data_IF_273966935030
#
_entry.id   IF_273966935030
#
_cell.length_a   1.000
_cell.length_b   1.000
_cell.length_c   1.000
_cell.angle_alpha   90.00
_cell.angle_beta   90.00
_cell.angle_gamma   90.00
#
_symmetry.space_group_name_H-M   'P 1'
#
loop_
_entity.id
_entity.type
_entity.pdbx_description
1 polymer ?
#
# COMPACT_ATOMS: atom_id res chain seq x y z
N UNK A 1 -27.04 44.82 17.10
CA UNK A 1 -26.30 45.18 16.46
C UNK A 1 -25.39 44.51 15.90
N UNK A 2 -25.91 45.27 14.12
CA UNK A 2 -25.72 44.35 12.67
C UNK A 2 -24.22 43.75 13.15
N UNK A 3 -24.02 42.69 12.57
CA UNK A 3 -22.45 42.26 12.83
C UNK A 3 -21.97 43.18 11.54
N UNK A 4 -20.50 43.49 12.04
CA UNK A 4 -19.72 44.32 11.10
C UNK A 4 -19.43 43.13 9.71
N UNK A 5 -20.23 42.64 8.79
CA UNK A 5 -19.50 41.52 7.81
C UNK A 5 -17.76 41.61 7.74
N UNK A 6 -17.07 41.04 8.78
CA UNK A 6 -15.42 41.04 8.50
C UNK A 6 -15.50 40.26 7.50
N UNK A 7 -14.90 40.93 6.14
CA UNK A 7 -14.29 40.42 5.05
C UNK A 7 -13.41 39.16 5.37
N UNK A 8 -13.60 38.41 4.44
CA UNK A 8 -12.61 36.80 4.70
C UNK A 8 -12.03 37.28 3.59
N UNK A 9 -10.54 36.57 3.31
CA UNK A 9 -10.32 36.48 2.42
C UNK A 9 -9.28 35.18 2.30
N UNK A 10 -8.58 34.37 1.23
CA UNK A 10 -8.41 33.20 1.25
C UNK A 10 -7.13 33.54 0.27
N UNK A 11 -5.73 33.01 0.78
CA UNK A 11 -4.37 33.26 0.24
C UNK A 11 -4.47 31.97 -0.93
N UNK A 12 -4.81 32.68 -2.54
CA UNK A 12 -4.31 32.07 -3.68
C UNK A 12 -2.99 32.05 -4.31
N UNK A 13 -2.36 30.85 -4.59
CA UNK A 13 -1.05 31.32 -4.68
C UNK A 13 -1.09 31.28 -6.61
N UNK A 14 -0.24 31.97 -7.44
CA UNK A 14 0.11 32.41 -8.50
C UNK A 14 0.61 30.53 -9.20
N UNK A 15 0.20 30.35 -10.17
CA UNK A 15 0.26 28.83 -10.94
C UNK A 15 1.74 29.02 -11.01
N UNK A 16 2.24 30.36 -11.40
CA UNK A 16 3.82 30.19 -12.13
C UNK A 16 4.96 30.68 -11.38
N UNK A 17 4.48 31.12 -10.09
CA UNK A 17 4.63 31.27 -9.15
C UNK A 17 4.64 31.08 -7.69
N UNK A 18 5.01 29.99 -7.04
CA UNK A 18 3.87 29.75 -5.93
C UNK A 18 4.21 30.66 -4.78
N UNK A 19 5.25 31.44 -4.41
CA UNK A 19 5.89 32.30 -4.08
C UNK A 19 4.98 34.01 -4.04
N UNK A 20 4.35 33.85 -5.27
CA UNK A 20 3.25 35.30 -5.21
C UNK A 20 2.07 34.61 -4.97
N UNK A 21 1.13 34.99 -3.74
CA UNK A 21 0.14 35.17 -2.83
C UNK A 21 -0.65 36.66 -2.91
N UNK A 22 -1.82 36.07 -3.82
CA UNK A 22 -2.98 37.10 -3.72
C UNK A 22 -4.33 37.04 -2.74
N UNK A 23 -4.59 37.78 -2.28
CA UNK A 23 -6.00 37.77 -1.47
C UNK A 23 -7.29 37.48 -1.93
N UNK A 24 -7.72 36.91 -2.58
CA UNK A 24 -8.84 36.90 -2.71
C UNK A 24 -10.42 36.65 -1.71
N UNK A 25 -11.49 37.56 -1.80
CA UNK A 25 -11.99 38.02 -1.08
C UNK A 25 -13.25 36.72 -1.32
N UNK A 26 -13.85 36.35 0.05
CA UNK A 26 -14.29 34.85 -0.09
C UNK A 26 -16.02 35.01 1.42
N UNK A 27 -16.65 34.04 1.14
CA UNK A 27 -17.99 34.52 1.74
C UNK A 27 -17.58 33.78 3.31
N UNK A 28 -18.11 33.95 4.30
CA UNK A 28 -18.46 33.61 5.61
C UNK A 28 -18.15 32.11 5.45
N UNK A 29 -19.05 31.40 4.83
CA UNK A 29 -19.98 29.72 4.00
C UNK A 29 -18.48 29.54 3.83
N UNK A 30 -18.04 29.91 2.93
CA UNK A 30 -16.47 29.47 2.26
C UNK A 30 -15.49 29.69 3.49
N UNK A 31 -15.15 30.44 4.35
CA UNK A 31 -14.56 30.86 5.21
C UNK A 31 -14.54 29.49 6.25
N UNK A 32 -15.76 29.13 6.65
CA UNK A 32 -16.27 27.81 7.53
C UNK A 32 -15.94 26.57 7.07
N UNK A 33 -15.64 26.30 5.64
CA UNK A 33 -15.96 25.10 4.88
C UNK A 33 -14.07 25.37 4.86
N UNK A 34 -12.85 26.01 4.41
CA UNK A 34 -11.46 25.82 3.65
C UNK A 34 -10.95 25.67 4.96
N UNK A 35 -11.24 26.91 6.02
CA UNK A 35 -10.16 27.12 7.31
C UNK A 35 -10.24 26.23 7.87
N UNK A 36 -10.49 25.03 8.64
CA UNK A 36 -10.75 24.41 9.56
C UNK A 36 -9.69 23.40 8.80
N UNK A 37 -9.82 22.87 8.08
CA UNK A 37 -8.83 22.13 7.25
C UNK A 37 -6.99 22.30 7.08
N UNK A 38 -7.25 23.48 6.49
CA UNK A 38 -5.71 24.65 6.94
C UNK A 38 -5.15 24.44 7.53
N UNK A 39 -5.76 24.88 8.91
CA UNK A 39 -5.32 24.37 10.49
C UNK A 39 -4.85 23.56 10.78
N UNK A 40 -5.84 22.64 10.36
CA UNK A 40 -5.50 20.86 10.70
C UNK A 40 -3.67 20.54 10.03
N UNK A 41 -3.96 21.15 8.53
CA UNK A 41 -2.71 20.68 8.43
C UNK A 41 -1.68 21.33 9.07
N UNK A 42 -1.62 22.88 8.85
CA UNK A 42 -0.67 23.33 9.81
C UNK A 42 -0.23 23.07 11.08
N UNK A 43 -1.21 22.53 11.90
CA UNK A 43 -0.90 22.29 13.25
C UNK A 43 -0.28 20.95 13.25
N UNK A 44 -0.47 20.17 12.21
CA UNK A 44 -0.13 18.79 12.59
C UNK A 44 1.46 18.91 11.60
N UNK A 45 1.73 19.79 10.59
CA UNK A 45 2.79 19.71 10.28
C UNK A 45 3.68 20.56 11.24
N UNK A 46 3.69 21.53 12.16
CA UNK A 46 3.92 22.35 12.83
C UNK A 46 4.51 21.19 13.87
N UNK A 47 3.40 20.53 14.40
CA UNK A 47 3.85 19.10 15.29
C UNK A 47 5.20 18.69 15.38
N UNK A 48 5.16 18.14 13.72
CA UNK A 48 5.79 17.14 13.13
C UNK A 48 7.40 18.22 12.44
N UNK A 49 7.52 19.05 13.14
CA UNK A 49 8.43 20.29 13.06
C UNK A 49 8.82 20.74 11.42
N UNK A 50 7.98 20.29 10.44
CA UNK A 50 7.81 20.15 9.34
C UNK A 50 7.44 21.91 8.37
N UNK A 51 6.80 22.40 9.58
CA UNK A 51 5.73 23.77 9.32
C UNK A 51 7.28 24.81 10.08
N UNK A 52 7.50 25.87 9.31
CA UNK A 52 8.40 26.94 9.49
C UNK A 52 7.89 28.02 9.61
N UNK A 53 6.84 28.03 9.42
CA UNK A 53 6.05 29.66 8.77
C UNK A 53 6.29 31.16 9.58
N UNK A 54 6.60 31.54 9.69
CA UNK A 54 6.49 32.78 10.63
C UNK A 54 5.36 33.49 11.00
N UNK A 55 4.70 33.77 12.28
CA UNK A 55 3.47 34.26 12.53
C UNK A 55 2.97 35.85 11.80
N UNK A 56 4.32 36.44 11.01
CA UNK A 56 3.95 37.51 10.03
C UNK A 56 3.49 37.16 8.85
N UNK A 57 3.64 35.92 8.23
CA UNK A 57 3.83 35.33 7.08
C UNK A 57 2.33 34.08 7.06
N UNK A 58 2.06 34.14 8.11
CA UNK A 58 0.42 33.15 8.31
C UNK A 58 -0.59 33.40 7.07
N UNK A 59 -0.91 34.68 6.67
CA UNK A 59 -1.98 35.10 6.39
C UNK A 59 -1.73 34.23 4.35
N UNK A 60 -0.37 34.27 4.54
CA UNK A 60 0.15 33.12 3.05
C UNK A 60 -0.45 31.74 2.88
N UNK A 61 -0.85 31.95 3.92
CA UNK A 61 -1.26 29.95 4.27
C UNK A 61 -2.57 29.67 3.57
N UNK A 62 -2.41 28.64 2.76
CA UNK A 62 -3.68 27.75 2.12
C UNK A 62 -3.73 26.70 2.37
N UNK A 63 -2.68 25.58 3.00
CA UNK A 63 -2.76 24.91 3.72
C UNK A 63 -2.48 23.68 2.62
N UNK A 64 -1.48 24.53 1.28
CA UNK A 64 -0.43 23.43 0.60
C UNK A 64 1.19 23.38 1.17
N UNK A 65 1.34 22.36 1.57
CA UNK A 65 3.15 22.84 2.20
C UNK A 65 3.93 22.02 1.00
N UNK A 66 3.34 21.26 0.01
CA UNK A 66 4.31 20.62 -1.55
C UNK A 66 5.32 21.67 -1.84
N UNK A 67 4.67 22.82 -2.22
CA UNK A 67 4.88 24.13 -2.64
C UNK A 67 5.40 25.53 -1.45
N UNK A 68 5.52 25.09 -0.41
CA UNK A 68 5.65 26.27 0.49
C UNK A 68 6.80 26.55 1.17
N UNK A 69 7.28 27.74 0.78
CA UNK A 69 8.61 28.19 1.05
C UNK A 69 9.18 27.87 2.68
N UNK A 70 8.39 28.07 3.70
CA UNK A 70 8.18 27.48 4.47
C UNK A 70 8.45 26.06 5.11
N UNK A 71 8.04 25.14 4.10
CA UNK A 71 8.34 23.22 4.43
C UNK A 71 9.49 23.07 4.66
N UNK A 72 9.88 22.26 5.50
CA UNK A 72 11.07 21.60 6.04
C UNK A 72 10.80 20.26 6.15
N UNK A 73 12.23 19.28 6.43
CA UNK A 73 11.43 18.17 6.31
C UNK A 73 11.52 17.57 7.79
N UNK A 74 11.55 18.54 8.74
CA UNK A 74 11.04 18.40 10.16
C UNK A 74 11.49 17.00 10.80
N UNK A 75 10.86 16.31 11.16
CA UNK A 75 11.58 14.94 11.60
C UNK A 75 11.64 13.58 11.10
N UNK A 76 12.03 13.68 9.58
CA UNK A 76 11.64 12.82 8.64
C UNK A 76 13.06 12.64 8.25
N UNK A 77 13.88 11.82 8.89
CA UNK A 77 15.18 11.31 8.73
C UNK A 77 15.84 11.65 6.88
N UNK A 78 16.77 12.41 6.73
CA UNK A 78 17.54 11.91 5.31
C UNK A 78 17.17 10.62 5.05
N UNK A 79 17.38 10.34 3.98
CA UNK A 79 17.69 8.80 3.80
C UNK A 79 19.29 8.66 3.58
N UNK A 80 19.46 9.78 3.60
CA UNK A 80 21.30 9.82 3.41
C UNK A 80 21.78 10.04 4.33
N UNK A 81 21.31 10.65 4.94
CA UNK A 81 21.76 11.28 6.90
C UNK A 81 22.15 9.75 7.75
N UNK A 82 23.39 9.90 7.90
CA UNK A 82 23.17 8.51 9.09
C UNK A 82 22.98 8.53 10.28
N UNK A 83 23.01 7.40 10.45
CA UNK A 83 22.23 7.41 12.23
C UNK A 83 23.06 7.88 12.99
N UNK A 84 22.65 8.11 14.38
CA UNK A 84 23.56 8.41 15.33
C UNK A 84 24.72 7.70 15.97
N UNK A 85 24.91 6.66 15.53
CA UNK A 85 26.00 5.61 15.62
C UNK A 85 27.19 5.96 14.49
N UNK A 86 26.63 6.20 13.54
CA UNK A 86 27.41 6.96 12.32
C UNK A 86 27.52 5.35 11.50
N UNK A 87 27.22 4.30 12.08
CA UNK A 87 27.36 2.66 11.28
C UNK A 87 26.28 2.26 10.15
N UNK A 88 25.62 3.48 9.33
CA UNK A 88 24.77 3.52 7.98
C UNK A 88 23.73 4.45 8.30
N UNK A 89 23.30 4.48 6.98
CA UNK A 89 21.89 5.16 6.81
C UNK A 89 20.77 4.19 7.00
N UNK A 90 19.59 5.09 6.70
CA UNK A 90 17.74 4.26 7.04
C UNK A 90 18.03 3.35 6.07
N UNK A 91 18.87 3.59 4.50
CA UNK A 91 18.31 2.36 3.53
C UNK A 91 19.56 0.89 4.04
N UNK A 92 20.18 1.08 5.17
CA UNK A 92 21.45 -0.12 5.39
C UNK A 92 20.73 -1.01 6.24
N UNK A 93 19.19 -0.48 7.13
CA UNK A 93 18.68 -1.41 7.74
C UNK A 93 17.12 -1.29 7.23
N UNK A 94 16.91 -0.95 6.21
CA UNK A 94 15.63 -1.33 5.60
C UNK A 94 15.90 -2.97 5.07
N UNK A 95 14.59 -4.04 6.11
CA UNK A 95 14.73 -5.53 5.63
C UNK A 95 14.69 -6.01 4.22
N UNK A 96 15.41 -6.63 3.76
CA UNK A 96 15.39 -7.67 2.31
C UNK A 96 13.91 -7.88 2.84
N UNK A 97 13.12 -7.63 1.35
CA UNK A 97 11.95 -8.42 1.25
C UNK A 97 12.13 -9.86 0.35
N UNK A 98 13.15 -10.14 0.47
CA UNK A 98 13.59 -11.22 0.23
C UNK A 98 12.95 -12.21 0.89
N UNK A 99 12.56 -13.52 0.47
CA UNK A 99 12.02 -14.77 1.13
C UNK A 99 13.33 -15.93 1.88
N UNK A 100 13.62 -15.75 2.78
CA UNK A 100 14.45 -16.24 3.61
C UNK A 100 14.72 -17.45 2.94
N UNK A 101 16.48 -18.07 2.67
CA UNK A 101 16.43 -19.12 1.84
C UNK A 101 16.06 -20.00 2.75
N UNK A 102 15.78 -20.50 3.63
CA UNK A 102 14.92 -21.65 4.60
C UNK A 102 13.65 -21.78 3.88
N UNK A 103 13.19 -20.40 3.68
CA UNK A 103 11.36 -20.99 3.50
C UNK A 103 11.53 -21.10 2.03
N UNK A 104 12.44 -20.98 1.26
CA UNK A 104 12.63 -21.52 -0.35
C UNK A 104 12.55 -22.85 -0.03
N UNK A 105 13.54 -23.23 1.12
CA UNK A 105 13.77 -25.16 0.55
C UNK A 105 12.80 -25.55 1.18
N UNK A 106 11.92 -25.34 2.45
CA UNK A 106 10.88 -25.77 2.70
C UNK A 106 9.98 -25.70 1.82
N UNK A 107 9.56 -24.77 1.18
CA UNK A 107 8.58 -24.50 0.04
C UNK A 107 8.73 -25.79 -0.50
N UNK A 108 10.26 -25.88 -1.68
CA UNK A 108 9.81 -26.61 -2.61
C UNK A 108 10.09 -28.08 -2.06
N UNK A 109 10.72 -28.41 -0.72
CA UNK A 109 10.74 -30.00 -0.55
C UNK A 109 9.34 -29.96 -0.06
N UNK A 110 7.83 -28.88 0.79
CA UNK A 110 6.31 -29.26 0.84
C UNK A 110 6.18 -29.44 -0.45
N UNK A 111 6.26 -29.16 -1.78
CA UNK A 111 5.68 -28.95 -3.32
C UNK A 111 6.10 -30.51 -3.42
N UNK A 112 7.31 -30.89 -3.30
CA UNK A 112 7.15 -31.92 -4.11
C UNK A 112 6.76 -33.40 -3.15
N UNK A 113 6.77 -33.26 -2.13
CA UNK A 113 5.75 -34.14 -0.91
C UNK A 113 4.09 -34.15 -1.81
N UNK A 114 3.86 -33.12 -1.77
CA UNK A 114 2.65 -32.88 -2.56
C UNK A 114 2.00 -33.32 -3.91
N UNK A 115 3.06 -32.96 -4.71
CA UNK A 115 2.93 -33.91 -5.87
C UNK A 115 3.25 -35.12 -5.77
N UNK A 116 4.08 -36.31 -5.28
CA UNK A 116 4.52 -37.28 -4.66
C UNK A 116 2.88 -37.90 -4.37
N UNK A 117 2.25 -37.18 -3.30
CA UNK A 117 1.32 -37.67 -3.22
C UNK A 117 -0.25 -37.70 -3.81
N UNK A 118 -0.19 -36.42 -5.09
CA UNK A 118 -1.46 -36.28 -5.67
C UNK A 118 -0.94 -37.44 -6.93
N UNK A 119 0.24 -37.88 -7.54
CA UNK A 119 0.27 -39.07 -8.57
C UNK A 119 -0.08 -40.38 -7.84
N UNK A 120 0.01 -40.23 -6.75
CA UNK A 120 -0.60 -41.54 -5.89
C UNK A 120 -2.08 -42.05 -5.98
N UNK A 121 -2.55 -40.71 -6.20
CA UNK A 121 -4.25 -40.45 -5.80
C UNK A 121 -4.85 -40.58 -7.01
N UNK A 122 -4.13 -39.81 -8.43
CA UNK A 122 -4.65 -39.29 -9.53
C UNK A 122 -3.48 -40.15 -10.62
N UNK A 123 -4.10 -41.04 -11.82
CA UNK A 123 -3.11 -41.16 -12.51
C UNK A 123 -2.92 -40.34 -13.46
N UNK A 124 -3.70 -39.13 -13.41
CA UNK A 124 -3.84 -37.91 -14.64
C UNK A 124 -3.13 -36.90 -13.83
N UNK A 125 -2.22 -36.85 -12.73
CA UNK A 125 -1.37 -35.98 -11.98
C UNK A 125 -0.78 -35.53 -12.68
N UNK A 126 0.23 -35.54 -13.26
CA UNK A 126 0.98 -34.70 -13.94
C UNK A 126 0.87 -33.93 -14.93
N UNK A 127 -0.50 -34.15 -15.75
CA UNK A 127 -1.63 -33.32 -16.47
C UNK A 127 -1.84 -32.68 -16.05
N UNK A 128 -2.76 -32.65 -15.04
CA UNK A 128 -3.20 -31.45 -13.80
C UNK A 128 -2.36 -30.57 -13.22
N UNK A 129 -1.17 -30.75 -12.55
CA UNK A 129 0.16 -30.07 -12.40
C UNK A 129 0.33 -29.53 -13.42
N UNK A 130 0.93 -29.51 -14.84
CA UNK A 130 0.58 -29.46 -16.13
C UNK A 130 -0.32 -27.78 -16.32
N UNK A 131 -1.22 -28.21 -16.41
CA UNK A 131 -2.55 -27.39 -16.08
C UNK A 131 -2.70 -26.05 -15.05
N UNK A 132 -2.09 -26.49 -13.40
CA UNK A 132 -2.06 -25.67 -13.19
C UNK A 132 -0.76 -24.55 -13.22
N UNK A 133 0.53 -24.83 -13.93
CA UNK A 133 1.80 -24.41 -14.63
C UNK A 133 1.28 -23.62 -15.34
N UNK A 134 0.70 -23.70 -15.98
CA UNK A 134 0.40 -23.16 -17.67
C UNK A 134 -0.91 -21.87 -16.88
N UNK A 135 -1.79 -22.35 -16.24
CA UNK A 135 -2.82 -20.70 -15.78
C UNK A 135 -2.78 -20.23 -14.33
N UNK A 136 -1.42 -19.79 -14.07
CA UNK A 136 -0.91 -19.04 -12.71
C UNK A 136 -2.12 -18.37 -11.73
N UNK A 137 -3.10 -17.66 -13.10
CA UNK A 137 -4.07 -17.01 -12.05
C UNK A 137 -5.16 -18.12 -11.56
N UNK A 138 -5.01 -19.46 -11.75
CA UNK A 138 -6.02 -20.48 -11.48
C UNK A 138 -7.01 -20.87 -12.46
N UNK A 139 -7.20 -22.01 -12.51
CA UNK A 139 -8.48 -23.11 -13.38
C UNK A 139 -9.33 -23.49 -12.75
N UNK A 140 -10.36 -23.56 -13.28
CA UNK A 140 -11.86 -24.35 -12.43
C UNK A 140 -11.52 -25.78 -12.83
N UNK A 141 -12.07 -26.62 -11.59
CA UNK A 141 -12.07 -27.84 -11.66
C UNK A 141 -12.74 -28.33 -13.48
N UNK A 142 -13.82 -27.54 -13.64
CA UNK A 142 -14.39 -27.74 -14.84
C UNK A 142 -13.95 -27.81 -16.53
N UNK A 143 -13.26 -26.90 -16.32
CA UNK A 143 -12.13 -26.47 -17.31
C UNK A 143 -11.05 -27.70 -17.38
N UNK A 144 -10.51 -28.22 -16.02
CA UNK A 144 -9.65 -29.29 -16.13
C UNK A 144 -10.11 -30.82 -16.85
N UNK A 145 -11.41 -31.23 -16.08
CA UNK A 145 -12.16 -32.08 -16.25
C UNK A 145 -12.44 -32.06 -17.82
N UNK A 146 -13.12 -31.34 -18.68
CA UNK A 146 -13.26 -31.20 -20.32
C UNK A 146 -11.92 -31.13 -20.63
N UNK A 147 -10.96 -30.83 -20.33
CA UNK A 147 -9.99 -30.79 -20.90
C UNK A 147 -9.11 -32.35 -20.94
N UNK A 148 -9.45 -32.84 -19.41
CA UNK A 148 -8.73 -34.27 -19.66
C UNK A 148 -9.96 -35.62 -20.12
N UNK A 149 -11.04 -35.07 -20.54
CA UNK A 149 -11.95 -35.74 -21.22
C UNK A 149 -12.50 -36.39 -20.18
N UNK A 150 -12.79 -36.13 -18.43
CA UNK A 150 -13.64 -36.74 -17.47
C UNK A 150 -14.89 -35.99 -17.19
N UNK A 151 -15.82 -36.92 -17.05
CA UNK A 151 -17.46 -36.90 -16.38
C UNK A 151 -16.59 -35.44 -15.16
N UNK A 152 -17.50 -34.13 -15.58
CA UNK A 152 -17.36 -33.10 -14.11
C UNK A 152 -17.92 -33.18 -13.06
N UNK A 153 -18.96 -33.93 -12.68
CA UNK A 153 -19.34 -34.31 -11.48
C UNK A 153 -17.92 -35.21 -10.49
N UNK A 154 -18.38 -36.41 -10.95
CA UNK A 154 -17.07 -37.21 -10.70
C UNK A 154 -15.69 -36.82 -9.92
N UNK A 155 -14.89 -35.91 -11.43
CA UNK A 155 -14.00 -35.48 -11.06
C UNK A 155 -14.30 -34.17 -9.79
N UNK A 156 -14.52 -33.47 -9.55
CA UNK A 156 -15.22 -32.60 -8.91
C UNK A 156 -14.63 -33.05 -7.52
N UNK A 157 -15.61 -34.17 -7.24
CA UNK A 157 -16.21 -35.10 -6.05
C UNK A 157 -14.66 -35.59 -5.53
N UNK A 158 -13.89 -36.03 -6.80
CA UNK A 158 -12.51 -37.36 -6.57
C UNK A 158 -11.09 -35.92 -5.97
N UNK A 159 -11.51 -34.52 -6.55
CA UNK A 159 -10.57 -33.52 -6.36
C UNK A 159 -10.87 -32.98 -4.84
N UNK A 160 -12.37 -33.40 -4.38
CA UNK A 160 -12.53 -33.01 -2.94
C UNK A 160 -11.91 -33.51 -2.18
N UNK A 161 -11.81 -35.01 -2.15
CA UNK A 161 -11.01 -35.77 -1.44
C UNK A 161 -9.55 -35.65 -1.62
N UNK A 162 -8.91 -35.43 -3.02
CA UNK A 162 -7.45 -35.63 -3.11
C UNK A 162 -7.09 -34.02 -2.21
N UNK A 163 -8.02 -33.22 -2.14
CA UNK A 163 -7.61 -31.84 -1.50
C UNK A 163 -7.72 -32.11 0.31
N UNK A 164 -8.59 -32.64 0.28
CA UNK A 164 -8.62 -33.28 1.80
C UNK A 164 -7.06 -34.26 2.22
N UNK A 165 -6.68 -35.19 1.17
CA UNK A 165 -5.42 -35.94 2.02
C UNK A 165 -4.25 -35.07 1.73
N UNK A 166 -4.64 -33.70 0.64
CA UNK A 166 -3.12 -32.94 0.93
C UNK A 166 -2.78 -31.64 2.05
N UNK A 167 -4.50 -31.96 2.47
CA UNK A 167 -4.30 -30.88 3.39
C UNK A 167 -3.53 -31.41 4.99
N UNK A 168 -3.65 -32.76 5.16
CA UNK A 168 -3.06 -33.74 6.23
C UNK A 168 -1.73 -33.35 5.96
N UNK A 169 -1.40 -33.64 4.74
CA UNK A 169 0.64 -33.31 4.53
C UNK A 169 1.04 -31.94 5.05
N UNK A 170 0.19 -30.76 4.39
CA UNK A 170 0.24 -29.50 4.99
C UNK A 170 0.91 -29.25 6.16
N UNK A 171 -0.13 -30.21 7.05
CA UNK A 171 -0.60 -29.58 8.53
C UNK A 171 -1.61 -28.68 8.85
N UNK A 172 -2.55 -28.41 7.80
CA UNK A 172 -3.91 -27.53 7.95
C UNK A 172 -4.46 -28.77 8.84
N UNK A 173 -4.78 -28.58 10.04
CA UNK A 173 -5.92 -29.17 10.90
C UNK A 173 -5.76 -28.84 12.20
#
# INVERSE_FOLDING_TARGET
>A
MTNQDKKRFYPLRDTKNPLKVTLVPITEEQYHTLYPEIWRIRNREQYHHRCMCPYRFIWKCDGDCLDCEYHAAGDMPSLDEPTTDGNGNMYDYLPDSTPLMENVITGRMLLEKLFSRLRELDPDADRIIQLWKDNPKGISDRKIAKTLGRPQRTFADRMKRIRTELWKIRGDK
#
